data_IF_162971617837
#
_entry.id   IF_162971617837
#
_cell.length_a   1.000
_cell.length_b   1.000
_cell.length_c   1.000
_cell.angle_alpha   90.00
_cell.angle_beta   90.00
_cell.angle_gamma   90.00
#
_symmetry.space_group_name_H-M   'P 1'
#
loop_
_entity.id
_entity.type
_entity.pdbx_description
1 polymer ?
#
# COMPACT_ATOMS: atom_id res chain seq x y z
N UNK A 1 13.40 10.94 -2.10
CA UNK A 1 12.28 10.42 -0.71
C UNK A 1 11.07 9.64 -1.39
N UNK A 2 10.84 8.52 -0.80
CA UNK A 2 9.69 7.34 -0.88
C UNK A 2 8.74 7.47 -0.40
N UNK A 3 7.63 7.46 -0.83
CA UNK A 3 6.06 7.82 0.02
C UNK A 3 5.45 6.47 -0.46
N UNK A 4 4.64 5.99 0.48
CA UNK A 4 4.02 4.84 0.06
C UNK A 4 2.41 5.58 0.97
N UNK A 5 1.21 5.07 -0.05
CA UNK A 5 0.00 5.28 0.68
C UNK A 5 -0.80 3.86 0.61
N UNK A 6 -1.18 3.87 1.99
CA UNK A 6 -1.83 2.66 2.09
C UNK A 6 -3.40 3.01 2.82
N UNK A 7 -3.71 1.80 2.98
CA UNK A 7 -5.26 1.52 3.47
C UNK A 7 -6.64 0.53 2.79
N UNK A 8 -7.66 0.52 3.11
CA UNK A 8 -8.45 -0.44 2.59
C UNK A 8 -8.61 -0.07 1.17
N UNK A 9 -9.48 -1.06 0.03
CA UNK A 9 -9.79 -0.95 -1.03
C UNK A 9 -11.20 0.53 -0.86
N UNK A 10 -11.04 1.00 -2.18
CA UNK A 10 -11.85 2.23 -2.10
C UNK A 10 -11.98 3.64 -1.38
N UNK A 11 -10.65 3.68 -0.40
CA UNK A 11 -10.23 4.90 0.59
C UNK A 11 -9.97 5.82 -0.57
N UNK A 12 -9.86 5.86 -1.81
CA UNK A 12 -9.03 7.46 -2.42
C UNK A 12 -7.82 7.28 -2.44
N UNK A 13 -6.80 6.37 -2.57
CA UNK A 13 -5.29 6.16 -2.16
C UNK A 13 -4.82 6.85 -3.98
N UNK A 14 -5.86 6.60 -5.18
CA UNK A 14 -5.31 6.58 -6.26
C UNK A 14 -5.79 8.04 -6.53
N UNK A 15 -6.61 8.81 -5.78
CA UNK A 15 -7.04 9.76 -6.31
C UNK A 15 -5.73 10.68 -5.32
N UNK A 16 -5.45 10.90 -4.03
CA UNK A 16 -4.38 11.63 -3.60
C UNK A 16 -3.30 11.76 -4.23
N UNK A 17 -2.78 10.08 -4.56
CA UNK A 17 -1.15 9.98 -5.38
C UNK A 17 -1.13 10.57 -6.59
N UNK A 18 -2.81 11.21 -7.49
CA UNK A 18 -2.40 11.20 -8.10
C UNK A 18 -2.49 13.43 -8.40
N UNK A 19 -2.66 13.59 -7.53
CA UNK A 19 -2.55 15.07 -6.92
C UNK A 19 -1.16 15.58 -6.08
N UNK A 20 -0.95 14.64 -5.45
CA UNK A 20 0.96 14.66 -5.50
C UNK A 20 1.79 14.68 -6.45
N UNK A 21 1.55 13.80 -7.53
CA UNK A 21 2.01 13.71 -8.61
C UNK A 21 2.11 15.01 -9.74
N UNK A 22 0.63 15.44 -9.35
CA UNK A 22 0.73 16.59 -10.28
C UNK A 22 1.04 17.96 -9.87
N UNK A 23 1.26 18.26 -8.13
CA UNK A 23 1.56 18.78 -7.41
C UNK A 23 3.36 19.05 -7.66
N UNK A 24 3.85 17.97 -7.43
CA UNK A 24 5.28 17.69 -7.60
C UNK A 24 5.83 18.02 -8.77
N UNK A 25 5.31 17.01 -9.80
CA UNK A 25 5.36 18.03 -11.11
C UNK A 25 5.69 19.46 -11.55
N UNK A 26 4.40 19.62 -11.40
CA UNK A 26 4.14 21.67 -11.40
C UNK A 26 5.45 22.11 -10.76
N UNK A 27 5.87 21.49 -9.55
CA UNK A 27 7.39 21.82 -8.54
C UNK A 27 8.32 21.86 -9.46
N UNK A 28 8.48 20.94 -10.76
CA UNK A 28 9.81 20.61 -11.67
C UNK A 28 10.52 19.45 -10.64
N UNK A 29 9.74 18.52 -10.05
CA UNK A 29 10.30 17.39 -9.39
C UNK A 29 10.22 16.31 -10.42
N UNK A 30 11.14 15.59 -10.29
CA UNK A 30 10.98 14.65 -11.23
C UNK A 30 10.24 13.14 -10.31
N UNK A 31 9.26 12.97 -10.81
CA UNK A 31 8.44 11.70 -9.67
C UNK A 31 8.23 10.30 -10.51
N UNK A 32 8.57 9.12 -10.16
CA UNK A 32 8.15 7.87 -10.11
C UNK A 32 6.84 7.55 -9.31
N UNK A 33 5.85 6.97 -10.28
CA UNK A 33 4.50 6.15 -9.88
C UNK A 33 5.08 4.95 -9.88
N UNK A 34 4.26 3.94 -8.77
CA UNK A 34 4.44 2.73 -8.90
C UNK A 34 2.96 1.93 -7.65
N UNK A 35 2.98 0.73 -8.42
CA UNK A 35 2.52 0.32 -6.73
C UNK A 35 2.68 -1.35 -6.58
N UNK A 36 1.80 -1.65 -5.66
CA UNK A 36 2.36 -2.85 -5.29
C UNK A 36 0.95 -3.62 -4.64
N UNK A 37 1.03 -4.83 -5.06
CA UNK A 37 1.80 -6.10 -6.05
C UNK A 37 1.88 -5.80 -7.31
N UNK A 38 2.98 -5.48 -7.99
CA UNK A 38 3.17 -5.17 -9.43
C UNK A 38 4.31 -4.16 -9.24
N UNK A 39 4.33 -3.12 -10.34
CA UNK A 39 5.41 -2.48 -10.98
C UNK A 39 6.67 -2.74 -12.16
N UNK A 40 6.63 -4.16 -12.22
CA UNK A 40 7.58 -4.87 -13.23
C UNK A 40 6.58 -5.57 -13.74
N UNK A 41 7.09 -5.66 -15.07
CA UNK A 41 6.49 -6.83 -15.83
C UNK A 41 6.39 -8.54 -15.41
N UNK A 42 7.43 -8.70 -14.70
CA UNK A 42 7.25 -10.17 -13.56
C UNK A 42 6.42 -9.86 -12.62
N UNK A 43 6.82 -8.75 -11.76
CA UNK A 43 5.56 -8.85 -10.61
C UNK A 43 3.87 -8.70 -11.02
N UNK A 44 4.19 -8.18 -12.01
CA UNK A 44 2.62 -8.54 -12.41
C UNK A 44 1.60 -9.26 -12.44
N UNK A 45 2.96 -10.26 -13.58
CA UNK A 45 2.37 -11.87 -13.44
C UNK A 45 1.69 -12.13 -12.50
N UNK A 46 2.95 -12.08 -11.37
CA UNK A 46 2.81 -12.26 -9.73
C UNK A 46 1.43 -12.42 -9.06
N UNK A 47 1.17 -10.85 -9.38
CA UNK A 47 0.21 -10.14 -9.39
C UNK A 47 -1.52 -10.82 -9.66
N UNK A 48 -1.07 -11.74 -11.19
CA UNK A 48 -2.20 -11.99 -11.54
C UNK A 48 -2.97 -12.88 -10.66
N UNK A 49 -1.69 -13.52 -10.38
CA UNK A 49 -1.94 -15.27 -9.36
C UNK A 49 -2.33 -14.79 -7.83
N UNK A 50 -2.05 -13.80 -7.94
CA UNK A 50 -2.69 -13.02 -6.19
C UNK A 50 -4.15 -12.65 -6.37
N UNK A 51 -4.17 -11.89 -6.93
CA UNK A 51 -5.37 -11.20 -7.31
C UNK A 51 -6.85 -12.51 -7.85
N UNK A 52 -6.32 -13.37 -8.78
CA UNK A 52 -6.96 -14.39 -9.45
C UNK A 52 -7.68 -15.03 -8.29
N UNK A 53 -9.44 -15.25 -8.95
CA UNK A 53 -10.19 -15.87 -8.08
C UNK A 53 -10.22 -17.19 -8.26
N UNK A 54 -9.70 -18.24 -7.53
CA UNK A 54 -9.62 -19.39 -8.12
C UNK A 54 -10.63 -20.75 -7.29
N UNK A 55 -11.68 -21.29 -7.66
CA UNK A 55 -12.40 -21.89 -7.02
C UNK A 55 -12.10 -23.18 -6.76
N UNK A 56 -11.39 -23.96 -7.27
CA UNK A 56 -10.50 -25.55 -7.26
C UNK A 56 -9.54 -25.51 -6.21
N UNK A 57 -8.90 -24.87 -6.37
CA UNK A 57 -7.45 -24.32 -5.19
C UNK A 57 -7.59 -23.11 -4.08
N UNK A 58 -7.03 -23.47 -3.34
CA UNK A 58 -7.71 -21.70 -2.31
C UNK A 58 -5.86 -21.96 -1.84
N UNK A 59 -5.70 -20.75 -2.23
CA UNK A 59 -3.91 -19.67 -2.12
C UNK A 59 -4.03 -20.32 -0.26
N UNK A 60 -2.69 -20.77 0.06
CA UNK A 60 -2.64 -20.64 1.25
C UNK A 60 -2.30 -19.45 1.95
N UNK A 61 -1.90 -19.09 2.77
CA UNK A 61 -1.11 -17.77 3.54
C UNK A 61 0.09 -17.61 3.49
N UNK A 62 1.04 -18.51 3.48
CA UNK A 62 2.13 -19.01 3.19
C UNK A 62 2.80 -18.27 2.04
N UNK A 63 1.61 -18.87 1.20
CA UNK A 63 2.01 -18.98 -0.41
C UNK A 63 1.80 -17.68 -0.39
N UNK A 64 0.82 -16.61 -0.34
CA UNK A 64 0.49 -15.33 -0.56
C UNK A 64 1.67 -14.60 0.02
N UNK A 65 1.92 -14.35 1.14
CA UNK A 65 2.91 -13.94 1.70
C UNK A 65 4.07 -13.83 0.90
N UNK A 66 4.33 -14.83 0.68
CA UNK A 66 5.85 -15.46 -0.45
C UNK A 66 5.88 -14.74 -1.33
N UNK A 67 4.46 -14.91 -2.37
CA UNK A 67 3.98 -13.92 -3.96
C UNK A 67 4.22 -12.59 -3.68
N UNK A 68 3.75 -11.85 -2.62
CA UNK A 68 3.67 -10.32 -2.24
C UNK A 68 5.18 -10.49 -2.13
N UNK A 69 6.37 -11.08 -1.34
CA UNK A 69 7.18 -10.50 -1.18
C UNK A 69 8.63 -10.98 -2.71
N UNK A 70 7.93 -11.71 -3.63
CA UNK A 70 8.88 -12.43 -4.42
C UNK A 70 8.60 -11.08 -5.65
N UNK A 71 7.23 -10.62 -5.62
CA UNK A 71 6.48 -9.44 -6.46
C UNK A 71 7.51 -7.90 -5.97
N UNK A 72 7.50 -7.79 -4.65
CA UNK A 72 8.52 -6.52 -3.72
C UNK A 72 9.55 -6.24 -4.15
N UNK A 73 10.42 -7.65 -3.86
CA UNK A 73 11.79 -8.31 -3.97
C UNK A 73 12.36 -7.22 -5.80
N UNK A 74 11.35 -8.01 -7.06
CA UNK A 74 11.67 -7.41 -8.21
C UNK A 74 11.44 -6.29 -7.92
N UNK A 75 10.06 -5.94 -7.52
CA UNK A 75 9.77 -4.23 -7.92
C UNK A 75 10.85 -2.96 -6.71
N UNK A 76 11.65 -3.74 -5.61
CA UNK A 76 12.61 -2.67 -5.02
C UNK A 76 14.03 -2.50 -5.77
N UNK A 77 14.23 -3.96 -6.77
CA UNK A 77 15.59 -4.26 -7.30
C UNK A 77 15.20 -3.02 -8.39
N UNK A 78 14.44 -2.87 -9.55
CA UNK A 78 14.08 -2.62 -10.91
C UNK A 78 13.75 -1.12 -11.03
N UNK A 79 12.82 -1.04 -9.94
CA UNK A 79 12.14 0.75 -10.07
C UNK A 79 12.48 1.15 -8.98
N UNK A 80 12.16 1.28 -7.66
CA UNK A 80 12.61 2.00 -6.52
C UNK A 80 13.44 2.47 -6.22
N UNK A 81 14.35 1.11 -6.34
CA UNK A 81 16.06 1.61 -5.95
C UNK A 81 16.78 2.59 -6.81
N UNK A 82 16.55 1.96 -8.05
CA UNK A 82 17.01 3.09 -8.89
C UNK A 82 16.54 4.40 -9.21
N UNK A 83 15.62 4.51 -8.64
CA UNK A 83 14.89 5.83 -8.63
C UNK A 83 15.23 6.58 -7.96
N UNK A 84 15.27 6.13 -6.68
CA UNK A 84 16.01 6.67 -5.47
C UNK A 84 17.44 7.10 -5.21
N UNK A 85 18.14 6.54 -6.15
CA UNK A 85 19.84 6.43 -6.14
C UNK A 85 19.79 8.20 -7.16
N UNK A 86 18.44 8.10 -8.02
CA UNK A 86 18.75 9.29 -9.20
C UNK A 86 17.87 10.77 -8.52
N UNK A 87 18.13 10.70 -6.75
CA UNK A 87 17.22 11.79 -6.51
C UNK A 87 16.07 11.93 -6.71
N UNK A 88 14.73 10.74 -7.81
CA UNK A 88 13.61 11.14 -7.88
C UNK A 88 13.17 10.92 -6.47
N UNK A 89 11.69 11.71 -6.64
CA UNK A 89 10.57 10.94 -6.02
C UNK A 89 10.10 9.86 -6.39
N UNK A 90 9.35 9.04 -5.38
CA UNK A 90 8.92 7.23 -5.52
C UNK A 90 7.51 7.36 -4.70
N UNK A 91 6.69 7.30 -5.55
CA UNK A 91 5.28 7.71 -4.94
C UNK A 91 4.32 6.30 -5.12
N UNK A 92 4.39 5.17 -4.04
CA UNK A 92 4.17 3.71 -4.56
C UNK A 92 2.26 3.70 -3.75
N UNK A 93 1.30 3.25 -4.44
CA UNK A 93 0.14 2.76 -4.04
C UNK A 93 0.71 1.28 -3.72
N UNK A 94 0.56 1.12 -1.80
CA UNK A 94 1.21 0.16 -1.43
C UNK A 94 2.27 -0.39 -1.13
N UNK A 95 2.89 -0.77 0.27
CA UNK A 95 3.85 -1.10 0.38
C UNK A 95 4.09 -2.39 1.33
N UNK A 96 5.26 -2.56 2.05
CA UNK A 96 5.10 -3.12 3.35
C UNK A 96 4.34 -3.30 4.41
N UNK A 97 3.99 -2.35 5.00
CA UNK A 97 2.63 -1.81 5.69
C UNK A 97 1.31 -2.69 5.37
N UNK A 98 1.32 -2.61 3.90
CA UNK A 98 0.28 -3.60 3.45
C UNK A 98 0.42 -4.89 3.99
N UNK A 99 1.55 -5.53 3.85
CA UNK A 99 1.81 -7.06 4.30
C UNK A 99 1.45 -7.39 5.77
N UNK A 100 1.66 -6.33 6.62
CA UNK A 100 1.43 -6.05 8.29
C UNK A 100 -0.30 -6.03 7.70
N UNK A 101 -0.88 -5.45 7.53
CA UNK A 101 -2.42 -5.22 7.97
C UNK A 101 -3.07 -6.63 7.15
N UNK A 102 -2.67 -6.41 6.14
CA UNK A 102 -3.62 -7.56 5.23
C UNK A 102 -2.88 -9.71 5.69
N UNK A 103 -1.45 -10.39 5.52
CA UNK A 103 -1.13 -10.87 5.91
C UNK A 103 -0.74 -10.88 7.59
N UNK A 104 -0.42 -9.98 8.38
CA UNK A 104 -0.33 -10.48 9.71
C UNK A 104 -1.66 -10.34 10.71
N UNK A 105 -2.63 -9.16 10.62
CA UNK A 105 -3.55 -8.46 10.89
C UNK A 105 -4.74 -9.56 10.53
N UNK A 106 -4.92 -9.05 8.97
CA UNK A 106 -5.98 -10.16 8.25
C UNK A 106 -6.27 -11.28 8.49
N UNK A 107 -4.95 -12.07 8.42
CA UNK A 107 -4.63 -13.31 7.67
C UNK A 107 -4.18 -14.40 9.10
N UNK A 108 -3.49 -13.44 9.76
CA UNK A 108 -3.37 -14.17 11.51
C UNK A 108 -1.62 -14.70 11.27
N UNK A 109 -1.15 -14.34 10.32
CA UNK A 109 0.06 -14.94 10.07
C UNK A 109 1.67 -13.88 11.27
N UNK A 110 2.08 -14.66 11.72
CA UNK A 110 2.83 -14.54 12.87
C UNK A 110 3.94 -13.16 11.96
N UNK A 111 4.17 -11.91 12.95
CA UNK A 111 4.95 -11.59 12.82
C UNK A 111 6.37 -11.67 12.64
N UNK A 112 7.13 -12.46 13.27
CA UNK A 112 8.24 -12.47 13.29
C UNK A 112 8.36 -13.31 11.40
N UNK A 113 7.79 -14.33 11.19
CA UNK A 113 7.69 -14.32 9.46
C UNK A 113 8.18 -13.30 8.78
N UNK A 114 7.16 -12.27 8.76
CA UNK A 114 7.10 -11.10 8.66
C UNK A 114 8.44 -10.09 8.60
N UNK A 115 9.01 -9.93 9.56
CA UNK A 115 10.04 -9.66 10.35
C UNK A 115 11.67 -9.89 9.62
N UNK A 116 11.73 -11.36 9.27
CA UNK A 116 12.61 -12.12 8.71
C UNK A 116 12.22 -11.35 7.42
N UNK A 117 11.25 -11.57 6.26
CA UNK A 117 11.13 -11.04 5.26
C UNK A 117 11.50 -9.82 4.76
N UNK A 118 11.22 -8.94 5.67
CA UNK A 118 11.81 -7.50 5.42
C UNK A 118 12.72 -7.13 5.86
N UNK A 119 13.33 -7.79 6.86
CA UNK A 119 14.93 -7.50 6.89
C UNK A 119 16.19 -8.36 5.91
N UNK A 120 15.54 -9.22 5.09
CA UNK A 120 16.07 -9.83 4.46
C UNK A 120 15.94 -9.68 2.79
N UNK A 121 14.80 -9.00 2.90
CA UNK A 121 14.66 -8.92 1.61
C UNK A 121 14.26 -6.88 0.73
N UNK A 122 13.93 -6.13 2.25
CA UNK A 122 13.29 -5.09 2.10
C UNK A 122 14.78 -3.96 2.26
N UNK A 123 15.64 -3.65 1.36
CA UNK A 123 16.45 -3.00 1.53
C UNK A 123 16.29 -0.94 1.45
N UNK A 124 14.94 -0.72 1.30
CA UNK A 124 14.44 0.29 1.54
C UNK A 124 13.11 0.37 1.79
N UNK A 125 13.07 1.23 2.74
CA UNK A 125 11.71 1.79 3.58
C UNK A 125 10.74 2.85 2.89
N UNK A 126 9.95 3.39 3.09
CA UNK A 126 9.55 4.73 2.86
C UNK A 126 9.87 5.08 4.06
N UNK A 127 9.98 6.95 3.58
CA UNK A 127 10.45 7.73 5.14
C UNK A 127 8.80 8.03 5.11
N UNK A 128 8.12 8.12 4.76
CA UNK A 128 6.39 8.57 5.06
C UNK A 128 5.85 7.33 4.00
N UNK A 129 4.12 7.59 5.47
CA UNK A 129 3.41 6.39 4.47
C UNK A 129 2.25 7.50 5.25
N UNK A 130 1.21 7.55 4.27
CA UNK A 130 -0.29 8.10 4.15
C UNK A 130 -0.88 6.98 4.26
N UNK A 131 -1.27 6.66 5.43
CA UNK A 131 -2.45 5.70 5.93
C UNK A 131 -3.54 6.64 5.71
N UNK A 132 -4.49 6.36 4.54
CA UNK A 132 -5.88 7.01 4.23
C UNK A 132 -6.82 6.00 5.01
N UNK A 133 -7.73 6.49 6.26
CA UNK A 133 -8.67 5.55 6.80
C UNK A 133 -9.71 6.18 6.24
N UNK A 134 -10.80 5.45 6.66
CA UNK A 134 -12.61 5.62 6.45
C UNK A 134 -12.83 4.06 7.20
N UNK A 135 -14.58 4.41 7.09
CA UNK A 135 -14.87 3.14 7.51
C UNK A 135 -14.90 2.31 6.40
N UNK A 136 -15.28 0.88 6.59
CA UNK A 136 -15.14 0.14 5.87
C UNK A 136 -16.10 -0.28 4.94
N UNK A 137 -17.24 -0.52 5.20
CA UNK A 137 -18.47 -0.23 4.39
C UNK A 137 -18.25 0.58 3.33
N UNK A 138 -17.71 1.96 3.33
CA UNK A 138 -17.63 3.20 2.37
C UNK A 138 -16.56 2.44 1.69
N UNK A 139 -15.60 2.03 1.56
CA UNK A 139 -14.38 1.03 1.00
C UNK A 139 -15.22 0.35 0.17
N UNK A 140 -15.92 -0.91 0.62
CA UNK A 140 -16.32 -1.88 -0.02
C UNK A 140 -17.38 -1.18 -1.04
N UNK A 141 -18.74 -0.61 -1.11
CA UNK A 141 -19.01 0.17 -1.66
C UNK A 141 -18.61 0.36 -2.82
N UNK A 142 -17.81 1.44 -3.19
CA UNK A 142 -16.86 1.55 -3.82
C UNK A 142 -16.33 0.65 -4.66
N UNK A 143 -15.84 -0.34 -3.76
CA UNK A 143 -14.95 -1.22 -4.94
C UNK A 143 -16.10 -2.23 -5.94
N UNK A 144 -17.31 -2.59 -4.81
CA UNK A 144 -18.46 -3.38 -5.79
C UNK A 144 -18.78 -2.54 -6.96
N UNK A 145 -18.91 -1.42 -6.94
CA UNK A 145 -18.75 0.32 -8.51
C UNK A 145 -18.29 -0.26 -8.78
N UNK A 146 -16.73 -0.81 -8.62
CA UNK A 146 -15.64 -1.25 -9.96
C UNK A 146 -15.57 -2.36 -11.06
N UNK A 147 -16.42 -3.00 -10.23
CA UNK A 147 -16.47 -4.43 -11.06
C UNK A 147 -16.96 -5.57 -9.85
N UNK A 148 -16.14 -6.96 -10.75
CA UNK A 148 -16.26 -8.12 -9.84
C UNK A 148 -14.73 -7.67 -9.50
N UNK A 149 -15.29 -8.75 -8.04
CA UNK A 149 -13.98 -8.44 -6.51
C UNK A 149 -13.27 -9.56 -6.91
N UNK A 150 -12.29 -8.92 -6.10
CA UNK A 150 -11.08 -9.59 -6.24
C UNK A 150 -10.69 -10.65 -5.64
N UNK A 151 -9.63 -11.34 -5.45
CA UNK A 151 -9.43 -12.47 -4.59
C UNK A 151 -9.69 -12.07 -2.92
N UNK A 152 -8.75 -10.82 -2.47
CA UNK A 152 -9.14 -10.19 -1.46
C UNK A 152 -10.49 -8.94 -1.03
N UNK A 153 -10.83 -8.63 -2.11
CA UNK A 153 -12.20 -8.22 -2.12
C UNK A 153 -13.76 -9.13 -1.75
N UNK A 154 -13.03 -10.06 -2.21
CA UNK A 154 -14.00 -11.45 -1.48
C UNK A 154 -14.17 -11.44 -0.44
N UNK A 155 -13.49 -11.23 0.82
CA UNK A 155 -12.96 -11.47 1.94
C UNK A 155 -14.02 -10.92 2.46
N UNK A 156 -14.03 -11.00 3.98
CA UNK A 156 -15.45 -11.14 5.28
C UNK A 156 -14.79 -9.78 5.59
N UNK A 157 -16.22 -9.01 5.91
CA UNK A 157 -15.94 -7.71 6.67
C UNK A 157 -15.07 -7.92 7.81
N UNK A 158 -14.93 -8.99 8.59
CA UNK A 158 -14.09 -9.44 9.95
C UNK A 158 -12.81 -9.16 9.55
N UNK A 159 -12.39 -9.56 8.11
CA UNK A 159 -11.09 -9.51 7.71
C UNK A 159 -10.81 -8.10 7.51
N UNK A 160 -11.33 -7.10 7.12
CA UNK A 160 -10.95 -5.84 6.92
C UNK A 160 -10.80 -5.32 8.03
N UNK A 161 -12.22 -5.81 8.99
CA UNK A 161 -11.84 -4.62 10.35
C UNK A 161 -10.38 -5.01 11.04
N UNK A 162 -9.31 -6.81 10.96
CA UNK A 162 -8.25 -6.80 11.31
C UNK A 162 -7.62 -6.13 10.48
N UNK A 163 -7.55 -5.52 8.84
CA UNK A 163 -6.65 -5.04 8.08
C UNK A 163 -6.38 -3.85 8.95
N UNK A 164 -7.57 -2.61 8.93
CA UNK A 164 -7.76 -1.45 9.50
C UNK A 164 -6.99 -0.97 10.67
N UNK A 165 -7.35 -2.33 11.95
CA UNK A 165 -6.89 -2.39 13.08
C UNK A 165 -4.96 -2.59 13.20
N UNK A 166 -4.51 -3.18 11.87
CA UNK A 166 -3.03 -3.43 11.50
C UNK A 166 -2.63 -2.14 10.82
N UNK A 167 -3.45 -1.55 10.28
CA UNK A 167 -2.83 -0.13 10.01
C UNK A 167 -2.90 0.79 10.78
N UNK A 168 -3.66 0.91 11.82
CA UNK A 168 -4.13 1.98 13.08
C UNK A 168 -3.05 1.63 14.14
N UNK A 169 -2.46 0.02 14.62
CA UNK A 169 -1.76 -0.84 14.98
C UNK A 169 -0.06 0.21 14.68
N UNK A 170 0.35 -0.24 13.20
CA UNK A 170 1.56 0.48 12.59
C UNK A 170 1.52 2.60 12.96
N UNK A 171 0.32 2.77 12.56
CA UNK A 171 0.19 4.39 12.69
C UNK A 171 0.59 4.65 14.36
N UNK A 172 0.50 4.10 15.15
CA UNK A 172 0.52 4.01 16.85
C UNK A 172 1.79 3.78 17.17
N UNK A 173 2.81 2.91 16.27
CA UNK A 173 3.54 2.44 16.50
C UNK A 173 5.31 3.21 15.94
N UNK A 174 4.93 3.84 14.60
CA UNK A 174 5.48 4.30 13.97
C UNK A 174 4.88 6.07 13.69
N UNK A 175 4.30 6.73 14.83
CA UNK A 175 3.91 8.17 14.74
C UNK A 175 5.03 8.89 13.77
N UNK A 176 5.77 8.95 13.31
CA UNK A 176 7.09 9.68 12.47
C UNK A 176 6.64 9.18 11.51
N UNK A 177 6.26 8.36 10.83
CA UNK A 177 6.36 7.37 9.70
C UNK A 177 5.15 7.70 8.92
N UNK A 178 4.57 7.18 9.97
CA UNK A 178 3.03 6.08 9.45
C UNK A 178 1.80 7.90 9.73
N UNK A 179 1.49 8.36 8.58
CA UNK A 179 0.31 9.36 9.11
C UNK A 179 -0.92 9.41 8.17
N UNK A 180 -1.66 9.19 9.36
CA UNK A 180 -3.00 9.19 9.00
C UNK A 180 -3.86 10.04 8.74
N UNK A 181 -4.37 10.02 7.40
CA UNK A 181 -5.61 10.87 6.85
C UNK A 181 -6.78 10.25 6.83
N UNK A 182 -7.47 11.59 7.67
CA UNK A 182 -9.37 11.19 7.53
C UNK A 182 -9.94 10.62 5.99
N UNK A 183 -10.13 9.79 5.28
CA UNK A 183 -10.66 9.52 3.69
C UNK A 183 -12.28 9.84 3.97
N UNK A 184 -12.73 9.97 5.07
CA UNK A 184 -14.11 10.50 5.02
C UNK A 184 -14.52 11.80 4.54
N UNK A 185 -13.31 12.69 4.52
CA UNK A 185 -13.25 14.27 3.69
C UNK A 185 -13.13 13.77 2.43
N UNK A 186 -13.48 15.38 1.88
CA UNK A 186 -12.75 15.43 0.68
C UNK A 186 -11.49 15.08 0.09
N UNK A 187 -11.63 14.31 -1.23
CA UNK A 187 -10.24 14.93 -1.87
C UNK A 187 -9.37 16.00 -1.39
N UNK A 188 -10.11 17.42 -1.69
CA UNK A 188 -8.75 18.45 -1.62
C UNK A 188 -8.43 18.12 -0.10
N UNK A 189 -9.44 18.26 0.63
CA UNK A 189 -9.26 18.33 1.96
C UNK A 189 -8.21 17.05 2.69
N UNK A 190 -8.36 15.88 2.16
CA UNK A 190 -7.14 14.64 2.13
C UNK A 190 -5.67 14.92 1.56
N UNK A 191 -5.92 15.88 0.55
CA UNK A 191 -4.30 16.66 -0.06
C UNK A 191 -4.26 17.23 0.59
N UNK A 192 -4.84 18.61 1.01
CA UNK A 192 -4.45 19.41 1.71
C UNK A 192 -3.52 19.03 3.58
N UNK A 193 -4.08 17.96 3.78
CA UNK A 193 -3.83 17.24 5.12
C UNK A 193 -2.50 16.45 4.99
N UNK A 194 -2.09 15.98 3.49
CA UNK A 194 -1.04 15.05 3.15
C UNK A 194 -0.05 16.27 3.05
N UNK A 195 -0.21 17.59 2.31
CA UNK A 195 0.20 18.51 2.21
C UNK A 195 1.25 19.02 3.76
N UNK A 196 0.89 18.83 4.48
CA UNK A 196 0.61 19.73 5.91
C UNK A 196 1.83 18.90 6.57
N UNK A 197 1.93 17.62 6.28
CA UNK A 197 2.90 16.13 6.78
C UNK A 197 4.07 16.37 5.88
N UNK A 198 3.57 16.62 4.64
CA UNK A 198 4.88 17.15 3.74
C UNK A 198 5.91 18.33 3.98
N UNK A 199 5.30 19.08 4.23
CA UNK A 199 6.12 20.85 5.07
C UNK A 199 6.81 20.91 5.73
N UNK A 200 6.12 19.78 6.41
CA UNK A 200 6.83 20.11 8.59
C UNK A 200 8.45 18.70 8.38
N UNK A 201 8.52 18.36 6.83
CA UNK A 201 9.57 17.74 6.69
C UNK A 201 10.60 17.91 6.00
N UNK A 202 10.42 19.43 4.95
CA UNK A 202 10.97 20.00 3.71
C UNK A 202 11.48 21.39 4.98
#
# INVERSE_FOLDING_TARGET
MFISFEGTEGVGKTTLIRKLYEYFEAAGQQVVLTREPGGTPLAEQIRSLLLAVNHSESMSSDTELLLMYAARAQHIQEVIQPALKQGKLVLSDRFTDASYAYQCAGRGLSKDKLSILNQTFVNCMPELTFWLDAPIELGMSRARERGELDRFEQEKMTFFSRVRAGYEELSLQYPERVKRLDATQSPDRVFEAALEHLEARI
#
